data_IF_192452521268
#
_entry.id   IF_192452521268
#
_cell.length_a   1.000
_cell.length_b   1.000
_cell.length_c   1.000
_cell.angle_alpha   90.00
_cell.angle_beta   90.00
_cell.angle_gamma   90.00
#
_symmetry.space_group_name_H-M   'P 1'
#
loop_
_entity.id
_entity.type
_entity.pdbx_description
1 polymer ?
#
# COMPACT_ATOMS: atom_id res chain seq x y z
N UNK A 1 -5.55 -5.96 -19.69
CA UNK A 1 -5.18 -5.94 -18.41
C UNK A 1 -4.37 -6.88 -17.63
N UNK A 2 -3.23 -6.30 -17.14
CA UNK A 2 -2.62 -7.73 -16.71
C UNK A 2 -2.12 -7.22 -15.15
N UNK A 3 -1.84 -7.89 -14.15
CA UNK A 3 -1.64 -7.70 -12.82
C UNK A 3 -0.30 -8.58 -12.28
N UNK A 4 0.88 -8.23 -12.21
CA UNK A 4 1.79 -9.76 -12.16
C UNK A 4 3.20 -8.61 -11.15
N UNK A 5 3.68 -9.77 -10.17
CA UNK A 5 4.86 -9.09 -9.34
C UNK A 5 5.66 -8.01 -10.35
N UNK A 6 6.39 -6.80 -9.80
CA UNK A 6 7.25 -5.79 -10.42
C UNK A 6 8.50 -6.42 -10.57
N UNK A 7 9.37 -6.30 -11.91
CA UNK A 7 10.30 -6.97 -11.88
C UNK A 7 12.11 -5.81 -11.64
N UNK A 8 13.02 -5.96 -11.92
CA UNK A 8 13.91 -5.02 -11.77
C UNK A 8 13.63 -4.07 -12.95
N UNK A 9 13.28 -4.28 -14.25
CA UNK A 9 13.42 -3.55 -15.53
C UNK A 9 12.42 -2.75 -15.31
N UNK A 10 11.19 -2.67 -14.27
CA UNK A 10 9.89 -2.18 -14.09
C UNK A 10 10.15 -0.62 -12.72
N UNK A 11 11.29 -1.01 -12.60
CA UNK A 11 11.43 -0.33 -11.36
C UNK A 11 11.86 1.46 -11.54
N UNK A 12 12.63 1.84 -12.49
CA UNK A 12 12.55 3.01 -13.28
C UNK A 12 10.87 3.51 -13.43
N UNK A 13 10.27 2.90 -14.29
CA UNK A 13 9.24 3.43 -15.28
C UNK A 13 7.77 3.81 -14.14
N UNK A 14 8.15 2.57 -12.80
CA UNK A 14 7.42 2.23 -11.72
C UNK A 14 7.60 3.89 -10.61
N UNK A 15 8.70 4.02 -10.46
CA UNK A 15 9.32 5.36 -9.75
C UNK A 15 8.93 6.29 -10.59
N UNK A 16 9.29 6.79 -11.80
CA UNK A 16 8.70 8.04 -12.60
C UNK A 16 7.25 7.85 -12.36
N UNK A 17 6.21 7.02 -12.14
CA UNK A 17 5.07 7.14 -12.39
C UNK A 17 4.46 7.71 -11.14
N UNK A 18 5.41 7.01 -10.23
CA UNK A 18 5.17 7.26 -8.56
C UNK A 18 5.06 8.88 -8.39
N UNK A 19 5.97 10.03 -8.84
CA UNK A 19 6.24 10.87 -9.14
C UNK A 19 5.56 11.70 -9.48
N UNK A 20 5.18 10.88 -10.64
CA UNK A 20 3.94 12.10 -11.74
C UNK A 20 2.70 11.95 -10.20
N UNK A 21 2.35 10.92 -10.39
CA UNK A 21 1.04 11.20 -9.36
C UNK A 21 0.94 11.56 -8.19
N UNK A 22 2.37 11.76 -7.51
CA UNK A 22 1.97 12.56 -5.98
C UNK A 22 2.54 13.41 -6.05
N UNK A 23 3.09 14.13 -7.28
CA UNK A 23 3.95 15.28 -7.39
C UNK A 23 2.93 16.62 -7.04
N UNK A 24 3.75 17.59 -5.72
CA UNK A 24 2.59 18.63 -5.54
C UNK A 24 1.32 18.12 -5.01
N UNK A 25 1.27 17.14 -4.58
CA UNK A 25 -0.13 16.73 -3.70
C UNK A 25 -0.36 17.01 -2.48
N UNK A 26 0.47 16.84 -1.50
CA UNK A 26 0.53 16.98 -0.25
C UNK A 26 1.10 18.02 0.30
N UNK A 27 2.76 18.13 -0.52
CA UNK A 27 3.92 19.29 -0.27
C UNK A 27 4.05 19.43 -1.38
N UNK A 28 5.71 20.64 -1.46
CA UNK A 28 6.06 20.81 -3.19
C UNK A 28 6.90 19.65 -3.51
N UNK A 29 6.58 19.12 -4.34
CA UNK A 29 7.67 18.30 -4.90
C UNK A 29 6.92 16.75 -3.91
N UNK A 30 7.77 15.51 -4.35
CA UNK A 30 6.94 14.02 -3.46
C UNK A 30 8.39 13.39 -2.79
N UNK A 31 8.02 12.46 -2.31
CA UNK A 31 9.01 11.66 -1.85
C UNK A 31 8.54 10.04 -2.13
N UNK A 32 7.44 9.52 -2.44
CA UNK A 32 6.77 8.12 -2.28
C UNK A 32 7.42 7.34 -3.30
N UNK A 33 7.80 8.08 -4.52
CA UNK A 33 9.05 7.28 -5.57
C UNK A 33 10.33 7.20 -4.59
N UNK A 34 11.03 8.06 -3.85
CA UNK A 34 11.77 7.54 -3.41
C UNK A 34 11.84 6.37 -1.84
N UNK A 35 10.82 6.64 -1.57
CA UNK A 35 10.27 5.58 -0.51
C UNK A 35 10.57 4.45 -1.17
N UNK A 36 9.88 4.30 -2.05
CA UNK A 36 9.50 2.79 -2.72
C UNK A 36 11.04 2.46 -3.49
N UNK A 37 11.85 3.52 -3.49
CA UNK A 37 13.27 3.08 -4.69
C UNK A 37 14.14 2.52 -3.32
N UNK A 38 13.70 3.05 -1.76
CA UNK A 38 14.86 2.67 -0.62
C UNK A 38 13.82 1.79 -0.05
N UNK A 39 13.14 0.98 -0.08
CA UNK A 39 12.12 -0.01 1.01
C UNK A 39 12.39 -1.24 -0.37
N UNK A 40 12.37 -1.18 -1.19
CA UNK A 40 13.06 -2.40 -2.05
C UNK A 40 14.53 -3.29 -1.13
N UNK A 41 15.29 -2.27 -0.87
CA UNK A 41 16.24 -2.71 0.12
C UNK A 41 16.12 -3.15 0.91
N UNK A 42 14.90 -2.98 1.96
CA UNK A 42 14.82 -3.55 2.84
C UNK A 42 14.17 -4.87 3.28
N UNK A 43 14.73 -5.45 4.49
CA UNK A 43 13.87 -6.67 5.00
C UNK A 43 12.69 -6.85 5.25
N UNK A 44 11.91 -6.03 5.31
CA UNK A 44 10.62 -5.92 5.61
C UNK A 44 10.21 -6.11 4.34
N UNK A 45 10.23 -6.03 3.13
CA UNK A 45 10.12 -5.63 1.56
C UNK A 45 9.79 -7.24 1.44
N UNK A 46 8.33 -7.16 0.48
CA UNK A 46 7.74 -8.59 0.33
C UNK A 46 7.50 -8.86 -0.98
N UNK A 47 8.84 -9.20 -2.19
CA UNK A 47 8.62 -9.17 -3.47
C UNK A 47 7.44 -9.93 -3.90
N UNK A 48 6.99 -11.23 -3.18
CA UNK A 48 5.61 -11.68 -3.66
C UNK A 48 4.46 -10.81 -3.80
N UNK A 49 4.26 -9.28 -2.63
CA UNK A 49 3.24 -8.43 -2.90
C UNK A 49 3.59 -7.05 -3.18
N UNK A 50 4.60 -7.26 -4.16
CA UNK A 50 4.89 -6.01 -4.85
C UNK A 50 4.29 -6.54 -6.41
N UNK A 51 2.98 -5.51 -7.11
CA UNK A 51 2.48 -5.23 -8.26
C UNK A 51 2.72 -4.88 -8.72
N UNK A 52 2.36 -4.30 -10.47
CA UNK A 52 2.44 -3.57 -11.46
C UNK A 52 1.04 -4.23 -12.00
N UNK A 53 0.54 -3.04 -12.48
CA UNK A 53 -0.76 -3.61 -13.57
C UNK A 53 0.06 -2.86 -15.01
N UNK A 54 -0.36 -3.68 -16.01
CA UNK A 54 -0.17 -3.39 -17.13
C UNK A 54 -1.16 -3.31 -18.41
N UNK A 55 -1.54 -2.07 -18.92
CA UNK A 55 -2.77 -1.97 -19.92
C UNK A 55 -1.93 -1.81 -21.44
N UNK A 56 -1.84 -2.72 -22.27
CA UNK A 56 -1.48 -2.78 -23.81
C UNK A 56 0.08 -2.16 -23.52
N UNK A 57 0.97 -3.44 -22.51
CA UNK A 57 2.07 -3.65 -22.63
C UNK A 57 2.84 -1.80 -21.70
N UNK A 58 2.42 -1.17 -21.21
CA UNK A 58 2.48 -0.11 -20.47
C UNK A 58 2.39 -0.43 -19.13
N UNK A 59 2.72 0.17 -18.24
CA UNK A 59 2.42 -0.19 -16.53
C UNK A 59 2.00 1.53 -16.24
N UNK A 60 0.46 0.69 -15.39
CA UNK A 60 -0.39 2.18 -15.22
C UNK A 60 -0.26 1.47 -13.82
N UNK A 61 -0.13 0.75 -13.11
CA UNK A 61 -0.48 1.00 -11.67
C UNK A 61 0.76 0.10 -10.93
N UNK A 62 0.73 0.59 -9.59
CA UNK A 62 1.33 -0.24 -9.05
C UNK A 62 1.47 -0.13 -7.55
N UNK A 63 1.84 -1.22 -6.41
CA UNK A 63 1.20 -1.32 -5.03
C UNK A 63 2.61 -2.15 -4.52
N UNK A 64 2.85 -1.68 -3.46
CA UNK A 64 3.84 -2.42 -2.90
C UNK A 64 3.57 -2.52 -1.28
N UNK A 65 4.05 -3.94 -0.63
CA UNK A 65 3.51 -4.12 0.69
C UNK A 65 4.75 -4.26 1.59
N UNK A 66 4.86 -4.35 3.06
CA UNK A 66 5.79 -4.46 3.58
C UNK A 66 5.08 -4.79 4.97
N UNK A 67 6.22 -5.62 5.82
CA UNK A 67 6.05 -6.38 7.11
C UNK A 67 5.71 -5.39 8.11
N UNK A 68 5.36 -5.15 8.75
CA UNK A 68 4.87 -4.51 10.01
C UNK A 68 4.56 -4.86 11.03
N UNK A 69 4.42 -4.47 11.94
CA UNK A 69 4.36 -4.98 13.96
C UNK A 69 3.11 -3.92 14.39
N UNK A 70 2.21 -4.84 15.43
CA UNK A 70 1.38 -4.60 16.58
C UNK A 70 2.29 -5.00 17.72
N UNK A 71 2.34 -4.01 18.51
CA UNK A 71 2.95 -4.76 19.93
C UNK A 71 1.90 -4.19 20.92
N UNK A 72 1.53 -5.58 21.36
CA UNK A 72 1.17 -4.90 22.58
C UNK A 72 1.43 -4.84 24.23
N UNK A 73 0.03 -4.63 25.10
CA UNK A 73 0.80 -3.38 26.12
C UNK A 73 1.27 -5.00 27.22
N UNK A 74 0.67 -6.09 26.67
CA UNK A 74 1.02 -7.94 27.77
C UNK A 74 2.49 -8.19 26.92
N UNK A 75 3.08 -6.95 26.14
CA UNK A 75 4.31 -7.80 24.94
C UNK A 75 4.11 -8.42 24.06
N UNK A 76 3.09 -9.25 23.68
CA UNK A 76 3.18 -10.21 22.80
C UNK A 76 3.09 -8.83 21.00
N UNK A 77 3.47 -10.00 20.30
CA UNK A 77 3.53 -9.08 19.15
C UNK A 77 2.75 -9.74 17.72
N UNK A 78 2.06 -8.75 16.97
CA UNK A 78 1.12 -9.78 15.80
C UNK A 78 2.29 -8.99 14.75
N UNK A 79 2.28 -9.96 13.62
CA UNK A 79 2.85 -9.75 12.36
C UNK A 79 2.00 -9.18 11.62
N UNK A 80 1.65 -7.93 11.10
CA UNK A 80 0.70 -7.50 10.25
C UNK A 80 1.10 -6.82 8.69
N UNK A 81 0.79 -6.66 7.92
CA UNK A 81 0.94 -5.73 6.79
C UNK A 81 0.91 -4.14 6.09
N UNK A 82 1.52 -3.21 6.00
CA UNK A 82 0.90 -1.88 5.27
C UNK A 82 1.33 -2.03 3.90
N UNK A 83 1.12 -1.13 3.71
CA UNK A 83 1.51 -0.83 1.97
C UNK A 83 1.05 0.55 1.86
N UNK A 84 2.34 0.75 0.71
CA UNK A 84 2.09 2.18 -0.03
C UNK A 84 4.04 2.61 -0.65
N UNK A 85 3.66 3.00 -1.86
CA UNK A 85 2.88 3.94 -1.83
C UNK A 85 2.23 3.27 -3.09
N UNK A 86 0.81 3.37 -3.21
CA UNK A 86 -0.42 3.08 -4.15
C UNK A 86 -0.94 3.29 -5.07
N UNK A 87 -0.34 3.48 -6.42
CA UNK A 87 -0.40 4.39 -7.30
C UNK A 87 -1.05 4.10 -8.72
N UNK A 88 -2.00 4.75 -9.27
CA UNK A 88 -2.45 4.61 -10.58
C UNK A 88 -1.90 5.52 -11.16
N UNK A 89 -1.42 5.06 -12.51
CA UNK A 89 -1.00 6.50 -13.63
C UNK A 89 -1.76 7.70 -13.65
N UNK A 90 -1.59 8.89 -13.97
CA UNK A 90 -2.52 9.64 -13.26
C UNK A 90 -3.69 9.99 -14.92
N UNK A 91 -3.35 9.42 -15.86
CA UNK A 91 -4.22 9.39 -17.17
C UNK A 91 -4.73 7.96 -17.09
N UNK A 92 -4.79 6.97 -15.91
CA UNK A 92 -5.70 6.11 -15.77
C UNK A 92 -6.59 5.95 -14.93
N UNK A 93 -7.03 7.22 -13.94
CA UNK A 93 -7.51 7.23 -12.27
C UNK A 93 -8.79 7.43 -12.95
N UNK A 94 -9.51 6.60 -11.92
CA UNK A 94 -11.10 7.49 -12.05
C UNK A 94 -11.55 6.08 -13.04
N UNK A 95 -11.09 5.07 -13.16
CA UNK A 95 -11.80 4.15 -14.20
C UNK A 95 -11.74 2.77 -13.57
N UNK A 96 -11.53 2.86 -12.33
CA UNK A 96 -11.90 1.29 -11.31
C UNK A 96 -10.48 0.30 -11.67
N UNK A 97 -9.45 0.86 -12.17
CA UNK A 97 -7.97 -0.27 -12.08
C UNK A 97 -7.44 -0.36 -10.88
N UNK A 98 -7.63 1.07 -10.12
CA UNK A 98 -7.35 1.07 -8.21
C UNK A 98 -8.00 0.23 -7.61
N UNK A 99 -9.32 -0.25 -8.20
CA UNK A 99 -9.86 -1.23 -7.42
C UNK A 99 -9.46 -2.39 -7.78
N UNK A 100 -9.17 -2.58 -8.75
CA UNK A 100 -8.68 -4.06 -9.42
C UNK A 100 -7.32 -4.57 -8.57
N UNK A 101 -6.61 -3.33 -9.00
CA UNK A 101 -5.28 -4.04 -8.31
C UNK A 101 -5.03 -3.91 -6.60
N UNK A 102 -6.17 -3.11 -5.96
CA UNK A 102 -5.89 -3.60 -4.48
C UNK A 102 -6.73 -4.21 -4.12
N UNK A 103 -7.55 -4.87 -4.61
CA UNK A 103 -8.27 -6.39 -4.46
C UNK A 103 -7.40 -7.20 -4.47
N UNK A 104 -6.82 -7.58 -6.31
CA UNK A 104 -5.67 -8.19 -6.48
C UNK A 104 -4.94 -8.47 -5.15
N UNK A 105 -4.43 -7.31 -4.30
CA UNK A 105 -2.90 -7.74 -3.92
C UNK A 105 -3.39 -8.10 -2.37
N UNK A 106 -4.83 -7.29 -2.04
CA UNK A 106 -5.43 -7.86 -0.79
C UNK A 106 -5.52 -9.29 -0.51
N UNK A 107 -6.23 -9.74 -2.14
CA UNK A 107 -6.23 -11.57 -1.90
C UNK A 107 -4.65 -12.15 -1.70
N UNK A 108 -4.11 -11.70 -2.57
CA UNK A 108 -2.71 -12.64 -2.41
C UNK A 108 -2.49 -12.47 -0.88
N UNK A 109 -1.79 -11.53 -0.05
CA UNK A 109 -1.67 -11.06 1.38
C UNK A 109 -2.61 -12.21 2.02
N UNK A 110 -3.85 -12.27 1.70
CA UNK A 110 -4.57 -13.10 2.72
C UNK A 110 -4.17 -14.93 2.04
N UNK A 111 -4.01 -15.18 1.02
CA UNK A 111 -3.40 -16.68 0.41
C UNK A 111 -2.19 -17.13 1.35
N UNK A 112 -1.61 -15.83 1.65
CA UNK A 112 0.09 -15.91 2.52
C UNK A 112 0.08 -16.26 3.64
N UNK A 113 -1.61 -15.77 4.62
CA UNK A 113 -1.64 -15.99 5.69
C UNK A 113 -1.44 -15.12 6.59
N UNK A 114 -1.61 -13.71 5.85
CA UNK A 114 -1.93 -12.34 6.80
C UNK A 114 -3.31 -12.07 6.54
N UNK A 115 -3.88 -11.54 8.37
CA UNK A 115 -4.66 -11.17 8.33
C UNK A 115 -5.26 -9.64 8.82
N UNK A 116 -4.48 -9.29 8.74
CA UNK A 116 -4.50 -7.73 9.60
C UNK A 116 -3.65 -6.51 8.27
N UNK A 117 -4.23 -5.81 7.73
CA UNK A 117 -3.21 -4.69 6.57
C UNK A 117 -3.76 -3.08 7.75
N UNK A 118 -2.45 -2.63 8.06
CA UNK A 118 -2.91 -1.45 8.85
C UNK A 118 -1.64 -0.23 7.57
N UNK A 119 -2.85 1.01 7.49
CA UNK A 119 -2.06 1.81 6.42
C UNK A 119 -2.31 3.15 7.19
N UNK A 120 -1.54 4.47 6.74
CA UNK A 120 -1.74 5.44 6.61
C UNK A 120 -2.49 5.87 5.35
N UNK A 121 -3.93 6.28 5.22
CA UNK A 121 -4.53 6.57 3.93
C UNK A 121 -5.82 7.39 4.13
N UNK A 122 -6.37 8.53 3.31
CA UNK A 122 -7.59 8.60 3.14
C UNK A 122 -8.43 7.86 3.54
N UNK A 123 -9.79 8.24 4.52
CA UNK A 123 -10.49 6.96 4.76
C UNK A 123 -11.95 7.53 3.51
N UNK A 124 -11.84 8.75 2.60
CA UNK A 124 -12.25 8.56 1.78
C UNK A 124 -12.23 7.61 0.53
N UNK A 125 -10.98 7.46 0.15
CA UNK A 125 -10.34 6.16 -0.33
C UNK A 125 -10.52 4.69 -0.08
N UNK A 126 -10.51 4.31 1.19
CA UNK A 126 -10.20 3.06 1.85
C UNK A 126 -11.30 2.57 2.15
N UNK A 127 -12.63 3.60 2.78
CA UNK A 127 -13.28 2.98 3.78
C UNK A 127 -14.38 1.88 2.80
N UNK A 128 -14.61 2.23 1.32
CA UNK A 128 -15.15 1.19 0.82
C UNK A 128 -14.71 -0.18 0.40
N UNK A 129 -13.38 -0.19 0.58
CA UNK A 129 -12.84 -1.46 0.70
C UNK A 129 -12.57 -2.21 2.15
N UNK A 130 -13.29 -1.79 3.21
CA UNK A 130 -13.53 -2.21 4.10
C UNK A 130 -12.41 -1.91 5.52
N UNK A 131 -11.85 -0.87 5.13
CA UNK A 131 -10.58 -0.46 5.82
C UNK A 131 -11.56 0.98 6.77
N UNK A 132 -11.16 0.31 8.14
CA UNK A 132 -12.15 1.13 9.20
C UNK A 132 -10.71 2.17 10.18
N UNK A 133 -10.70 3.38 10.79
CA UNK A 133 -10.55 3.88 11.62
C UNK A 133 -10.12 3.00 13.17
N UNK A 134 -8.39 3.57 13.02
CA UNK A 134 -7.62 2.22 14.39
C UNK A 134 -8.31 2.47 15.78
N UNK A 135 -8.87 3.76 15.97
CA UNK A 135 -9.66 3.71 17.26
C UNK A 135 -10.65 2.23 17.24
N UNK A 136 -11.20 1.88 16.26
CA UNK A 136 -12.15 0.59 16.35
C UNK A 136 -11.54 -0.40 16.96
N UNK A 137 -10.19 -0.53 16.59
CA UNK A 137 -9.62 -1.43 16.93
C UNK A 137 -8.48 -1.74 18.04
N UNK A 138 -8.41 -0.36 18.81
CA UNK A 138 -7.47 0.09 19.88
C UNK A 138 -6.60 0.00 19.09
N UNK A 139 -6.11 0.33 18.06
CA UNK A 139 -4.73 0.84 17.71
C UNK A 139 -4.30 1.49 17.37
N UNK A 140 -3.24 2.53 18.24
CA UNK A 140 -2.87 3.60 17.71
C UNK A 140 -0.93 3.39 17.59
N UNK A 141 -0.37 4.57 17.60
CA UNK A 141 0.76 4.94 17.95
C UNK A 141 1.48 5.32 18.98
N UNK A 142 2.63 4.83 18.78
CA UNK A 142 3.47 5.15 20.23
C UNK A 142 3.58 6.09 21.09
N UNK A 143 3.03 7.49 20.71
CA UNK A 143 2.14 8.13 22.08
C UNK A 143 0.72 7.96 21.96
N UNK A 144 0.19 7.25 22.02
CA UNK A 144 -1.23 6.76 22.22
C UNK A 144 -1.82 7.82 20.99
N UNK A 145 -1.62 8.51 20.03
CA UNK A 145 -2.72 8.79 19.35
C UNK A 145 -3.11 8.06 18.43
N UNK A 146 -4.53 8.59 18.07
CA UNK A 146 -5.25 7.58 17.16
C UNK A 146 -5.81 8.63 15.99
N UNK A 147 -4.88 8.68 15.16
CA UNK A 147 -4.82 9.52 13.93
C UNK A 147 -6.35 9.21 12.83
N UNK A 148 -6.64 10.06 12.15
CA UNK A 148 -7.51 9.92 11.45
C UNK A 148 -7.39 8.65 9.95
N UNK A 149 -6.00 9.35 9.65
CA UNK A 149 -5.57 8.46 8.89
C UNK A 149 -4.86 7.00 9.00
N UNK A 150 -4.84 6.53 9.97
CA UNK A 150 -4.43 5.41 10.70
C UNK A 150 -5.75 4.61 10.41
N UNK A 151 -5.49 3.46 9.56
CA UNK A 151 -6.85 2.67 8.70
C UNK A 151 -6.58 1.12 8.94
N UNK A 152 -7.39 -0.07 9.34
CA UNK A 152 -6.75 -1.11 9.36
C UNK A 152 -8.45 -1.51 8.28
N UNK A 153 -7.55 -2.85 8.37
CA UNK A 153 -9.02 -4.05 7.13
C UNK A 153 -8.22 -5.43 8.07
N UNK A 154 -9.02 -6.12 8.56
CA UNK A 154 -9.16 -7.59 8.43
C UNK A 154 -9.36 -8.21 7.24
N UNK A 155 -8.19 -9.13 7.15
CA UNK A 155 -8.49 -10.11 5.70
C UNK A 155 -8.97 -11.03 6.13
N UNK A 156 -10.00 -11.47 5.78
CA UNK A 156 -10.82 -13.20 6.11
C UNK A 156 -11.16 -13.84 4.65
#
# INVERSE_FOLDING_TARGET
MLIRNERFEDYRVVEEMIKKAFWNLSEPGCNEHYFAHQVRKSEDFIPELDFVMEEDGQVIGHILYVKAKLLATDGTVKNILSFGPFTIHPDYQRKGYGRKLLNHSLEAAKDMGYDTVVIFGNPENYACYGFKNCKRYNICLENNLYPVALMVKELE
#
